data_IF_247222912998
#
_entry.id   IF_247222912998
#
_cell.length_a   1.000
_cell.length_b   1.000
_cell.length_c   1.000
_cell.angle_alpha   90.00
_cell.angle_beta   90.00
_cell.angle_gamma   90.00
#
_symmetry.space_group_name_H-M   'P 1'
#
loop_
_entity.id
_entity.type
_entity.pdbx_description
1 polymer ?
#
# COMPACT_ATOMS: atom_id res chain seq x y z
N UNK A 1 -4.40 -9.50 2.14
CA UNK A 1 -3.08 -8.43 1.60
C UNK A 1 -2.43 -8.29 0.06
N UNK A 2 -3.30 -8.80 -0.73
CA UNK A 2 -2.75 -8.69 -2.12
C UNK A 2 -3.30 -7.10 -2.76
N UNK A 3 -4.35 -6.42 -2.22
CA UNK A 3 -4.36 -5.13 -2.54
C UNK A 3 -4.16 -4.19 -1.08
N UNK A 4 -3.35 -3.47 -1.17
CA UNK A 4 -3.40 -2.11 0.19
C UNK A 4 -4.01 -0.80 -1.02
N UNK A 5 -4.97 -0.32 -0.23
CA UNK A 5 -4.90 1.28 -1.01
C UNK A 5 -4.00 2.33 -0.77
N UNK A 6 -3.23 2.43 0.05
CA UNK A 6 -2.01 2.96 0.10
C UNK A 6 -0.72 2.52 -0.37
N UNK A 7 -0.76 1.25 -0.90
CA UNK A 7 0.58 0.73 -1.39
C UNK A 7 0.06 0.53 -2.88
N UNK A 8 -0.47 0.97 -3.48
CA UNK A 8 -0.98 0.24 -5.11
C UNK A 8 -0.04 0.51 -5.54
N UNK A 9 0.43 -0.40 -6.76
CA UNK A 9 1.39 -0.06 -7.41
C UNK A 9 3.38 -0.18 -7.06
N UNK A 10 3.40 -0.33 -5.96
CA UNK A 10 4.32 -1.02 -5.11
C UNK A 10 4.76 -2.33 -5.21
N UNK A 11 6.14 -2.25 -5.01
CA UNK A 11 6.40 -3.77 -4.71
C UNK A 11 6.20 -4.59 -3.08
N UNK A 12 5.62 -5.80 -3.52
CA UNK A 12 5.00 -6.20 -2.42
C UNK A 12 6.00 -6.41 -1.38
N UNK A 13 5.85 -6.39 -0.35
CA UNK A 13 7.08 -6.57 0.94
C UNK A 13 6.66 -7.26 2.09
N UNK A 14 5.11 -8.25 1.38
CA UNK A 14 4.89 -9.33 2.47
C UNK A 14 5.21 -10.84 1.79
N UNK A 15 5.80 -11.74 3.35
CA UNK A 15 5.77 -12.78 3.18
C UNK A 15 4.44 -13.63 3.18
N UNK A 16 4.39 -14.31 1.50
CA UNK A 16 2.90 -14.95 1.12
C UNK A 16 2.94 -16.59 2.36
N UNK A 17 2.02 -16.95 2.56
CA UNK A 17 1.50 -18.21 3.45
C UNK A 17 2.16 -19.75 2.41
N UNK A 18 3.02 -20.37 3.27
CA UNK A 18 3.39 -21.38 2.08
C UNK A 18 2.47 -22.40 2.80
N UNK A 19 1.40 -22.20 3.25
CA UNK A 19 0.22 -23.61 3.44
C UNK A 19 0.40 -24.95 2.44
N UNK A 20 0.43 -24.51 0.92
CA UNK A 20 0.33 -25.71 -0.05
C UNK A 20 1.10 -26.34 0.22
N UNK A 21 1.63 -28.00 0.53
CA UNK A 21 2.61 -28.19 0.38
C UNK A 21 4.08 -28.05 -0.83
N UNK A 22 3.06 -28.08 -1.94
CA UNK A 22 4.03 -28.45 -3.39
C UNK A 22 4.02 -26.83 -3.59
N UNK A 23 3.14 -25.85 -3.60
CA UNK A 23 3.48 -24.05 -3.62
C UNK A 23 4.56 -23.84 -3.03
N UNK A 24 4.47 -24.29 -1.49
CA UNK A 24 5.39 -23.91 -0.49
C UNK A 24 6.74 -24.22 -0.87
N UNK A 25 6.91 -25.11 -1.38
CA UNK A 25 8.27 -25.51 -1.53
C UNK A 25 8.78 -24.47 -2.87
N UNK A 26 7.87 -24.54 -3.67
CA UNK A 26 8.11 -23.83 -5.03
C UNK A 26 8.87 -22.49 -4.28
N UNK A 27 8.08 -21.66 -3.31
CA UNK A 27 8.22 -20.15 -2.53
C UNK A 27 8.98 -20.28 -1.69
N UNK A 28 9.77 -21.20 -1.16
CA UNK A 28 10.87 -21.67 -0.44
C UNK A 28 12.17 -21.43 -1.42
N UNK A 29 12.05 -22.37 -2.59
CA UNK A 29 13.15 -22.41 -3.69
C UNK A 29 13.24 -20.65 -3.96
N UNK A 30 12.53 -20.19 -4.62
CA UNK A 30 12.28 -18.50 -4.77
C UNK A 30 12.84 -17.92 -3.94
N UNK A 31 12.53 -18.16 -2.79
CA UNK A 31 13.19 -17.18 -1.66
C UNK A 31 14.45 -17.05 -1.28
N UNK A 32 15.47 -18.56 -2.02
CA UNK A 32 16.61 -18.62 -1.27
C UNK A 32 17.31 -17.99 -2.63
N UNK A 33 16.54 -18.34 -3.66
CA UNK A 33 17.54 -18.13 -5.14
C UNK A 33 17.20 -16.82 -5.33
N UNK A 34 16.29 -15.67 -4.98
CA UNK A 34 16.21 -14.42 -5.76
C UNK A 34 15.72 -13.61 -4.29
N UNK A 35 15.53 -14.07 -3.16
CA UNK A 35 15.65 -13.58 -1.97
C UNK A 35 13.63 -12.99 -1.54
N UNK A 36 13.63 -12.66 -0.30
CA UNK A 36 12.45 -12.86 0.23
C UNK A 36 11.13 -11.86 -0.53
N UNK A 37 11.52 -10.87 -1.23
CA UNK A 37 10.14 -10.43 -2.13
C UNK A 37 10.14 -10.64 -3.56
N UNK A 38 11.55 -10.65 -4.14
CA UNK A 38 11.81 -10.69 -5.45
C UNK A 38 11.20 -11.85 -6.05
N UNK A 39 10.22 -11.42 -7.68
CA UNK A 39 9.19 -12.34 -8.46
C UNK A 39 7.95 -12.27 -7.54
N UNK A 40 7.86 -11.53 -6.42
CA UNK A 40 6.26 -11.33 -5.95
C UNK A 40 5.16 -10.39 -6.59
N UNK A 41 5.80 -9.96 -7.77
CA UNK A 41 4.93 -8.63 -8.26
C UNK A 41 4.51 -7.53 -7.71
N UNK A 42 4.06 -7.03 -7.57
CA UNK A 42 3.74 -5.43 -7.18
C UNK A 42 1.89 -5.28 -6.54
N UNK A 43 1.63 -4.55 -5.72
CA UNK A 43 0.16 -3.98 -5.17
C UNK A 43 -0.52 -3.82 -6.00
N UNK A 44 -1.60 -4.72 -5.95
CA UNK A 44 -3.48 -4.74 -6.83
C UNK A 44 -3.78 -3.48 -6.28
N UNK A 45 -4.31 -2.79 -7.61
CA UNK A 45 -4.96 -1.84 -7.02
C UNK A 45 -6.54 -3.02 -6.23
N UNK A 46 -6.97 -1.98 -5.58
CA UNK A 46 -8.14 -2.63 -4.84
C UNK A 46 -9.71 -2.60 -5.39
N UNK A 47 -10.67 -3.04 -5.65
CA UNK A 47 -11.34 -3.74 -6.71
C UNK A 47 -12.84 -2.59 -6.39
N UNK A 48 -12.48 -2.55 -5.01
CA UNK A 48 -13.91 -1.24 -4.37
C UNK A 48 -12.80 0.12 -4.75
N UNK A 49 -13.22 0.73 -5.30
CA UNK A 49 -12.34 2.34 -5.41
C UNK A 49 -12.42 3.45 -4.25
N UNK A 50 -13.68 2.89 -3.14
CA UNK A 50 -14.42 3.71 -2.15
C UNK A 50 -13.16 3.31 -1.11
N UNK A 51 -12.57 2.12 -1.21
CA UNK A 51 -11.22 1.79 0.41
C UNK A 51 -9.74 2.46 -0.18
N UNK A 52 -9.80 3.02 -0.85
CA UNK A 52 -8.94 4.10 -1.50
C UNK A 52 -9.49 5.64 -1.02
N UNK A 53 -10.17 5.81 -1.46
CA UNK A 53 -10.94 6.97 -1.33
C UNK A 53 -11.13 7.38 0.42
N UNK A 54 -11.21 6.29 0.80
CA UNK A 54 -11.58 6.51 2.75
C UNK A 54 -10.13 6.67 3.02
N UNK A 55 -9.10 5.67 2.83
CA UNK A 55 -8.12 5.64 3.24
C UNK A 55 -7.37 7.37 3.08
N UNK A 56 -6.95 7.65 1.98
CA UNK A 56 -7.18 8.88 1.86
C UNK A 56 -7.58 10.34 2.08
N UNK A 57 -9.31 9.92 2.11
CA UNK A 57 -10.12 11.15 3.06
C UNK A 57 -9.11 11.55 4.19
N UNK A 58 -9.34 10.40 5.44
CA UNK A 58 -8.44 10.31 6.45
C UNK A 58 -7.10 10.86 6.47
N UNK A 59 -6.05 10.56 5.70
CA UNK A 59 -4.73 11.24 5.12
C UNK A 59 -5.16 12.49 5.29
N UNK A 60 -5.83 13.38 4.46
CA UNK A 60 -6.38 14.48 3.77
C UNK A 60 -6.71 15.36 4.72
N UNK A 61 -7.41 14.70 6.17
CA UNK A 61 -8.14 15.32 7.19
C UNK A 61 -6.76 15.68 8.09
N UNK A 62 -6.28 14.59 8.46
CA UNK A 62 -4.68 14.88 9.08
C UNK A 62 -4.06 15.43 8.70
N UNK A 63 -3.93 15.97 7.44
CA UNK A 63 -2.83 16.53 6.72
C UNK A 63 -3.50 18.24 7.36
N UNK A 64 -4.91 18.36 6.55
CA UNK A 64 -5.38 19.75 7.30
C UNK A 64 -5.30 20.16 8.27
N UNK A 65 -5.65 19.11 9.23
CA UNK A 65 -5.56 19.63 10.94
C UNK A 65 -3.98 19.58 11.27
N UNK A 66 -2.78 19.61 10.48
CA UNK A 66 -1.27 19.51 10.78
C UNK A 66 -0.69 18.69 11.48
N UNK A 67 -1.91 17.53 11.69
CA UNK A 67 -1.26 16.09 12.34
C UNK A 67 -0.25 15.33 11.70
N UNK A 68 -0.21 15.32 10.08
CA UNK A 68 0.58 14.92 9.06
C UNK A 68 1.31 15.72 8.36
N UNK A 69 2.25 16.13 8.02
CA UNK A 69 3.43 16.96 7.52
C UNK A 69 3.73 16.29 5.87
N UNK A 70 4.20 17.51 5.12
CA UNK A 70 4.39 17.32 4.02
C UNK A 70 6.11 16.43 4.00
N UNK A 71 7.07 16.77 5.05
CA UNK A 71 7.94 16.08 5.31
C UNK A 71 7.97 14.66 5.54
N UNK A 72 6.60 13.96 6.48
CA UNK A 72 6.58 12.65 6.86
C UNK A 72 5.96 12.22 5.36
N UNK A 73 4.63 12.01 4.73
CA UNK A 73 4.42 12.26 3.79
C UNK A 73 5.50 11.56 2.15
N UNK A 74 6.53 12.74 2.18
CA UNK A 74 7.68 12.66 1.64
C UNK A 74 8.53 11.26 1.46
N UNK A 75 9.01 11.15 3.15
CA UNK A 75 9.99 10.28 3.69
C UNK A 75 8.98 8.91 3.60
N UNK A 76 7.45 8.72 3.73
CA UNK A 76 6.91 7.62 3.69
C UNK A 76 6.72 7.02 2.38
N UNK A 77 6.87 7.69 1.27
CA UNK A 77 6.84 7.66 0.00
C UNK A 77 8.35 7.00 -0.42
N UNK A 78 9.41 8.01 -0.29
CA UNK A 78 10.95 7.45 -0.01
C UNK A 78 11.18 6.01 0.22
N UNK A 79 10.11 5.46 1.75
CA UNK A 79 10.29 4.40 2.30
C UNK A 79 9.74 3.52 1.50
N UNK A 80 8.28 3.76 0.51
CA UNK A 80 7.84 2.42 0.16
C UNK A 80 6.84 2.31 1.20
N UNK A 81 6.50 3.04 1.80
CA UNK A 81 4.92 2.42 3.05
C UNK A 81 4.20 3.15 2.46
N UNK A 82 4.00 4.30 1.43
CA UNK A 82 3.10 4.70 0.30
C UNK A 82 3.07 4.70 -0.94
N UNK A 83 2.51 4.67 -1.68
CA UNK A 83 2.28 5.47 -3.05
C UNK A 83 3.14 6.49 -3.75
N UNK A 84 4.15 6.29 -4.33
CA UNK A 84 4.85 7.80 -4.69
C UNK A 84 3.60 8.99 -5.14
N UNK A 85 2.89 8.60 -5.62
CA UNK A 85 1.48 9.47 -6.20
C UNK A 85 0.85 10.30 -5.26
N UNK A 86 0.86 9.31 -3.66
CA UNK A 86 -0.03 9.46 -2.73
C UNK A 86 -0.45 11.05 -2.27
N UNK A 87 0.58 12.37 -2.63
CA UNK A 87 -0.40 13.47 -2.49
C UNK A 87 -1.14 13.67 -3.75
N UNK A 88 -1.01 13.18 -5.12
CA UNK A 88 -1.87 13.41 -6.08
C UNK A 88 -3.37 12.85 -5.44
N UNK A 89 -3.63 11.60 -4.96
CA UNK A 89 -4.41 10.53 -4.90
C UNK A 89 -5.54 11.38 -3.59
N UNK A 90 -4.63 11.95 -2.51
CA UNK A 90 -5.10 12.37 -1.78
C UNK A 90 -5.70 13.37 -2.10
N UNK A 91 -5.14 14.87 -2.68
CA UNK A 91 -5.78 15.74 -3.52
C UNK A 91 -6.77 15.94 -4.35
N UNK A 92 -6.93 14.76 -5.33
CA UNK A 92 -8.24 14.01 -5.99
C UNK A 92 -9.63 13.81 -4.90
N UNK A 93 -9.00 13.30 -3.95
CA UNK A 93 -10.21 12.50 -3.28
C UNK A 93 -11.59 13.01 -2.57
N UNK A 94 -12.37 13.31 -2.54
CA UNK A 94 -13.29 14.37 -1.68
C UNK A 94 -13.10 14.23 -0.45
N UNK A 95 -13.91 15.28 0.35
CA UNK A 95 -13.55 15.24 1.88
C UNK A 95 -14.48 14.13 2.74
N UNK A 96 -14.15 13.34 3.34
CA UNK A 96 -14.64 12.37 4.03
C UNK A 96 -15.81 12.51 4.95
N UNK A 97 -17.04 12.17 4.84
CA UNK A 97 -18.19 12.34 5.22
C UNK A 97 -17.86 12.35 6.44
N UNK A 98 -18.51 13.24 7.10
CA UNK A 98 -18.81 12.72 8.85
C UNK A 98 -19.61 11.81 8.72
N UNK A 99 -19.15 10.71 9.82
CA UNK A 99 -20.27 9.39 10.66
C UNK A 99 -21.28 10.20 10.86
N UNK A 100 -22.53 9.71 10.71
CA UNK A 100 -23.82 10.42 11.24
C UNK A 100 -24.11 9.42 11.90
#
# INVERSE_FOLDING_TARGET
RRTQPWKTGLRVDYTPTEFVPVIGWIMRMRRKLFGDHALLGRYAQHPDPKQEAFFYGLLKGAYEEGLVTDAQIKEAMEKNYIRHDSIEVMNRVPPLKAAA
#
